data_IF_767407396821
#
_entry.id   IF_767407396821
#
_cell.length_a   1.000
_cell.length_b   1.000
_cell.length_c   1.000
_cell.angle_alpha   90.00
_cell.angle_beta   90.00
_cell.angle_gamma   90.00
#
_symmetry.space_group_name_H-M   'P 1'
#
loop_
_entity.id
_entity.type
_entity.pdbx_description
1 polymer ?
#
# COMPACT_ATOMS: atom_id res chain seq x y z
N UNK A 1 -5.30 -32.99 35.39
CA UNK A 1 -3.61 -33.16 34.86
C UNK A 1 -3.28 -33.95 33.68
N UNK A 2 -4.03 -34.65 32.92
CA UNK A 2 -4.38 -34.71 31.22
C UNK A 2 -4.19 -33.99 30.43
N UNK A 3 -4.74 -32.87 30.40
CA UNK A 3 -5.20 -31.68 29.66
C UNK A 3 -3.49 -31.14 29.03
N UNK A 4 -2.66 -30.40 30.33
CA UNK A 4 -1.42 -29.50 30.77
C UNK A 4 -0.49 -30.85 29.74
N UNK A 5 -0.17 -32.10 29.99
CA UNK A 5 0.45 -32.79 29.50
C UNK A 5 1.06 -33.02 27.96
N UNK A 6 -0.45 -32.87 27.22
CA UNK A 6 -0.62 -32.64 26.01
C UNK A 6 -0.06 -31.29 25.53
N UNK A 7 -0.61 -30.28 26.08
CA UNK A 7 0.38 -29.36 25.53
C UNK A 7 2.05 -28.92 25.86
N UNK A 8 2.08 -29.88 26.93
CA UNK A 8 3.51 -29.03 26.62
C UNK A 8 4.57 -30.66 25.64
N UNK A 9 4.31 -31.76 25.93
CA UNK A 9 4.62 -32.60 24.52
C UNK A 9 4.90 -32.00 23.24
N UNK A 10 3.45 -31.25 23.23
CA UNK A 10 2.83 -30.55 21.81
C UNK A 10 4.23 -29.59 21.24
N UNK A 11 4.64 -28.98 22.50
CA UNK A 11 5.44 -27.82 22.60
C UNK A 11 7.10 -28.51 22.77
N UNK A 12 7.08 -29.64 22.87
CA UNK A 12 8.68 -30.39 23.13
C UNK A 12 8.71 -31.38 21.96
N UNK A 13 7.75 -31.72 21.09
CA UNK A 13 7.94 -32.47 19.92
C UNK A 13 8.40 -31.72 18.66
N UNK A 14 8.39 -30.17 18.24
CA UNK A 14 7.94 -29.39 17.61
C UNK A 14 9.15 -28.46 18.06
N UNK A 15 10.60 -28.97 18.44
CA UNK A 15 12.08 -28.19 18.27
C UNK A 15 11.92 -28.04 17.09
N UNK A 16 11.54 -27.63 15.86
CA UNK A 16 11.93 -27.18 14.74
C UNK A 16 12.82 -25.78 15.14
N UNK A 17 13.81 -26.10 14.76
CA UNK A 17 14.67 -24.42 14.66
C UNK A 17 13.71 -23.54 14.45
N UNK A 18 13.82 -22.39 15.57
CA UNK A 18 13.39 -21.40 15.47
C UNK A 18 12.74 -21.21 13.79
N UNK A 19 11.64 -20.94 13.29
CA UNK A 19 11.45 -20.38 11.85
C UNK A 19 12.27 -18.90 11.19
N UNK A 20 13.19 -18.80 10.56
CA UNK A 20 13.71 -17.51 10.50
C UNK A 20 13.47 -16.63 9.89
N UNK A 21 13.37 -15.42 10.60
CA UNK A 21 12.41 -14.44 10.36
C UNK A 21 11.81 -13.89 8.83
N UNK A 22 11.07 -13.46 8.36
CA UNK A 22 10.87 -13.34 6.65
C UNK A 22 11.84 -12.25 6.33
N UNK A 23 12.60 -12.72 4.89
CA UNK A 23 13.44 -12.05 4.49
C UNK A 23 13.60 -11.14 3.33
N UNK A 24 13.98 -9.92 2.89
CA UNK A 24 13.35 -9.11 2.01
C UNK A 24 14.62 -9.69 1.12
N UNK A 25 14.00 -10.22 -0.10
CA UNK A 25 14.39 -10.44 -1.64
C UNK A 25 14.61 -9.24 -2.34
N UNK A 26 13.75 -8.66 -2.37
CA UNK A 26 13.41 -7.39 -3.55
C UNK A 26 12.99 -6.25 -2.42
N UNK A 27 13.35 -4.83 -2.75
CA UNK A 27 12.94 -3.72 -2.15
C UNK A 27 13.85 -2.54 -3.15
N UNK A 28 12.48 -1.66 -3.54
CA UNK A 28 12.47 -0.30 -4.60
C UNK A 28 11.68 0.82 -3.95
N UNK A 29 12.43 2.04 -3.32
CA UNK A 29 11.49 2.78 -2.59
C UNK A 29 12.05 4.14 -3.59
N UNK A 30 11.30 4.39 -3.64
CA UNK A 30 11.13 6.30 -4.68
C UNK A 30 10.62 7.43 -3.56
N UNK A 31 11.19 8.56 -3.91
CA UNK A 31 10.44 9.69 -3.57
C UNK A 31 9.93 10.51 -4.88
N UNK A 32 8.62 10.49 -5.00
CA UNK A 32 7.87 10.93 -6.46
C UNK A 32 6.97 12.29 -6.09
N UNK A 33 7.16 13.52 -6.90
CA UNK A 33 6.87 14.54 -7.18
C UNK A 33 5.52 14.43 -8.18
N UNK A 34 4.64 15.53 -7.76
CA UNK A 34 3.91 15.48 -8.83
C UNK A 34 4.23 15.68 -9.90
N UNK A 35 3.54 15.27 -11.55
CA UNK A 35 4.04 15.20 -12.70
C UNK A 35 5.21 13.86 -12.80
N UNK A 36 5.55 13.18 -12.25
CA UNK A 36 6.86 12.48 -12.47
C UNK A 36 5.90 11.05 -12.44
N UNK A 37 6.88 10.21 -13.17
CA UNK A 37 5.89 9.16 -13.29
C UNK A 37 6.71 8.18 -12.06
N UNK A 38 5.61 7.41 -11.70
CA UNK A 38 5.49 6.34 -10.44
C UNK A 38 5.63 5.33 -11.03
N UNK A 39 6.53 4.33 -10.75
CA UNK A 39 6.95 2.92 -11.09
C UNK A 39 6.60 1.58 -9.78
N UNK A 40 5.57 1.68 -9.41
CA UNK A 40 5.40 0.55 -8.27
C UNK A 40 4.27 -0.31 -8.99
N UNK A 41 3.60 -1.43 -7.76
CA UNK A 41 2.93 -2.19 -7.86
C UNK A 41 2.85 -3.58 -8.47
N UNK A 42 4.08 -4.15 -7.87
CA UNK A 42 4.73 -5.00 -8.74
C UNK A 42 3.88 -6.46 -8.23
N UNK A 43 3.25 -7.15 -9.05
CA UNK A 43 2.85 -8.90 -8.93
C UNK A 43 3.86 -9.70 -9.51
N UNK A 44 4.41 -10.30 -8.26
CA UNK A 44 5.40 -10.90 -8.22
C UNK A 44 4.97 -12.52 -8.70
N UNK A 45 5.49 -13.34 -9.76
CA UNK A 45 5.36 -14.86 -9.43
C UNK A 45 6.09 -15.73 -10.25
N UNK A 46 5.78 -16.91 -10.09
CA UNK A 46 7.01 -17.73 -10.35
C UNK A 46 6.19 -18.62 -12.04
N UNK A 47 7.28 -18.77 -13.04
CA UNK A 47 6.58 -19.47 -14.22
C UNK A 47 7.97 -19.75 -15.00
N UNK A 48 8.10 -21.12 -15.21
CA UNK A 48 8.83 -22.04 -15.79
C UNK A 48 10.48 -21.64 -15.53
N UNK A 49 10.11 -21.57 -14.04
CA UNK A 49 11.46 -21.80 -13.38
C UNK A 49 12.33 -20.39 -12.74
N UNK A 50 11.21 -18.95 -13.79
CA UNK A 50 12.04 -18.32 -13.44
C UNK A 50 11.19 -17.09 -12.24
N UNK A 51 11.74 -15.94 -12.06
CA UNK A 51 10.98 -15.17 -11.20
C UNK A 51 10.24 -13.96 -11.98
N UNK A 52 8.92 -13.80 -12.35
CA UNK A 52 8.53 -12.47 -12.75
C UNK A 52 7.66 -11.68 -12.13
N UNK A 53 7.81 -10.20 -12.37
CA UNK A 53 6.90 -9.24 -11.99
C UNK A 53 5.99 -8.59 -13.17
N UNK A 54 4.63 -8.44 -13.11
CA UNK A 54 3.68 -7.43 -13.57
C UNK A 54 3.58 -6.25 -12.36
N UNK A 55 4.21 -4.95 -13.24
CA UNK A 55 4.18 -3.62 -12.50
C UNK A 55 3.73 -2.50 -13.46
N UNK A 56 3.06 -1.36 -12.67
CA UNK A 56 2.36 0.08 -13.31
C UNK A 56 3.45 0.75 -13.41
N UNK A 57 3.64 1.37 -14.46
CA UNK A 57 4.22 2.61 -14.60
C UNK A 57 3.41 3.69 -14.51
N UNK A 58 3.04 4.48 -14.57
CA UNK A 58 2.10 5.89 -14.64
C UNK A 58 2.42 7.20 -13.86
N UNK A 59 2.05 8.33 -14.61
CA UNK A 59 2.49 9.64 -14.14
C UNK A 59 1.65 9.71 -12.40
N UNK A 60 2.02 10.40 -11.50
CA UNK A 60 1.54 11.07 -10.22
C UNK A 60 0.95 12.11 -10.61
N UNK A 61 -0.39 12.67 -10.61
CA UNK A 61 -1.55 13.48 -10.77
C UNK A 61 -1.59 13.85 -9.23
N UNK A 62 -2.31 15.25 -9.11
CA UNK A 62 -3.28 15.93 -8.29
C UNK A 62 -4.92 15.02 -8.83
N UNK A 63 -5.25 15.12 -7.80
CA UNK A 63 -6.93 14.46 -7.34
C UNK A 63 -6.95 14.89 -8.82
N UNK A 64 -7.62 16.35 -8.96
CA UNK A 64 -8.37 16.41 -10.41
C UNK A 64 -8.12 16.13 -11.93
N UNK A 65 -6.75 15.41 -12.08
CA UNK A 65 -6.08 15.30 -12.61
C UNK A 65 -6.47 13.70 -13.33
N UNK A 66 -7.10 13.37 -12.32
CA UNK A 66 -7.43 12.01 -12.47
C UNK A 66 -9.25 11.68 -12.93
N UNK A 67 -9.67 12.67 -12.81
CA UNK A 67 -11.47 13.53 -12.99
C UNK A 67 -11.08 13.52 -14.37
N UNK A 68 -10.39 13.77 -15.28
CA UNK A 68 -10.09 14.38 -16.60
C UNK A 68 -9.63 13.19 -17.68
N UNK A 69 -10.12 12.01 -17.09
CA UNK A 69 -9.57 10.64 -18.00
C UNK A 69 -8.16 10.46 -18.13
N UNK A 70 -7.28 11.00 -17.56
CA UNK A 70 -5.76 10.61 -17.55
C UNK A 70 -5.84 9.62 -16.50
N UNK A 71 -6.48 9.02 -16.16
CA UNK A 71 -6.33 7.95 -15.46
C UNK A 71 -5.94 6.62 -15.98
N UNK A 72 -6.17 6.75 -17.17
CA UNK A 72 -5.89 6.30 -18.77
C UNK A 72 -4.50 6.51 -19.15
N UNK A 73 -3.49 6.59 -18.09
CA UNK A 73 -1.99 6.92 -18.97
C UNK A 73 -0.92 5.90 -18.13
N UNK A 74 -1.50 4.77 -17.88
CA UNK A 74 -0.71 4.25 -17.23
C UNK A 74 -0.97 2.21 -18.34
N UNK A 75 0.73 1.81 -18.18
CA UNK A 75 1.50 1.18 -18.97
C UNK A 75 1.98 -0.44 -17.88
N UNK A 76 1.49 -1.25 -18.59
CA UNK A 76 1.97 -2.54 -17.46
C UNK A 76 3.59 -3.16 -18.17
N UNK A 77 4.39 -3.33 -17.35
CA UNK A 77 5.65 -3.68 -17.78
C UNK A 77 5.74 -5.02 -17.13
N UNK A 78 6.11 -6.07 -17.81
CA UNK A 78 6.69 -7.22 -17.58
C UNK A 78 7.43 -7.54 -17.38
N UNK A 79 8.44 -7.82 -16.16
CA UNK A 79 9.81 -7.95 -15.62
C UNK A 79 10.06 -9.48 -15.34
N UNK A 80 11.58 -10.26 -16.05
CA UNK A 80 12.06 -11.40 -16.02
C UNK A 80 13.21 -10.96 -14.58
N UNK A 81 13.05 -11.43 -13.53
CA UNK A 81 14.14 -11.20 -13.06
C UNK A 81 15.42 -12.41 -12.50
N UNK A 82 16.52 -12.37 -12.13
CA UNK A 82 17.72 -13.21 -11.65
C UNK A 82 17.63 -12.83 -10.22
N UNK A 83 17.69 -13.73 -9.50
CA UNK A 83 18.19 -14.36 -8.67
C UNK A 83 19.74 -14.14 -8.23
N UNK A 84 20.44 -13.39 -7.56
CA UNK A 84 21.69 -13.21 -7.54
C UNK A 84 21.79 -13.26 -5.63
N UNK A 85 22.33 -13.81 -5.23
CA UNK A 85 22.90 -13.76 -3.84
C UNK A 85 21.50 -13.31 -2.77
N UNK A 86 20.51 -14.29 -3.08
CA UNK A 86 19.22 -13.81 -2.30
C UNK A 86 18.33 -12.71 -2.66
N UNK A 87 19.29 -11.62 -4.13
CA UNK A 87 18.67 -10.84 -4.20
C UNK A 87 17.85 -10.82 -5.61
N UNK A 88 16.72 -10.08 -5.66
CA UNK A 88 16.04 -10.38 -7.17
C UNK A 88 16.94 -8.71 -8.26
N UNK A 89 17.29 -9.02 -9.25
CA UNK A 89 17.77 -8.27 -10.13
C UNK A 89 16.93 -8.77 -11.64
N UNK A 90 16.63 -7.07 -12.40
CA UNK A 90 15.65 -6.76 -13.24
C UNK A 90 16.67 -7.97 -14.76
N UNK A 91 16.69 -8.67 -15.25
CA UNK A 91 16.99 -9.11 -16.17
C UNK A 91 16.40 -8.65 -17.73
N UNK A 92 14.98 -8.47 -17.91
CA UNK A 92 14.89 -8.35 -19.12
C UNK A 92 13.46 -7.22 -18.95
N UNK A 93 12.72 -6.73 -19.49
CA UNK A 93 11.36 -6.10 -19.57
C UNK A 93 10.23 -5.55 -20.75
N UNK A 94 9.58 -6.03 -20.99
CA UNK A 94 8.30 -6.30 -22.00
C UNK A 94 7.18 -5.35 -21.63
N UNK A 95 7.02 -4.45 -22.44
CA UNK A 95 5.24 -4.02 -22.44
C UNK A 95 4.63 -4.64 -22.51
N UNK A 96 3.59 -4.87 -21.48
CA UNK A 96 2.26 -5.46 -21.70
C UNK A 96 1.21 -4.17 -22.41
N UNK A 97 1.64 -3.59 -22.88
CA UNK A 97 0.77 -2.23 -23.22
C UNK A 97 0.34 -1.53 -21.61
N UNK A 98 -0.77 -0.73 -22.42
CA UNK A 98 -1.84 -0.50 -21.26
C UNK A 98 -2.63 -0.82 -20.24
N UNK A 99 -3.14 -0.56 -19.36
CA UNK A 99 -3.66 -1.23 -18.15
C UNK A 99 -3.59 -0.59 -16.82
N UNK A 100 -4.64 -0.76 -16.15
CA UNK A 100 -4.40 -0.28 -14.72
C UNK A 100 -4.44 -1.74 -13.59
N UNK A 101 -4.14 -2.05 -12.37
CA UNK A 101 -4.48 -2.38 -11.23
C UNK A 101 -3.84 -4.10 -11.40
N UNK A 102 -2.41 -4.60 -12.10
CA UNK A 102 -2.18 -5.56 -12.35
C UNK A 102 -2.61 -6.30 -11.59
N UNK A 103 -3.26 -8.22 -12.00
CA UNK A 103 -2.57 -8.87 -11.12
C UNK A 103 -2.32 -9.93 -11.66
N UNK A 104 -1.38 -10.96 -11.27
CA UNK A 104 -1.33 -12.17 -11.93
C UNK A 104 -1.27 -13.22 -10.80
N UNK A 105 -2.12 -14.65 -11.21
CA UNK A 105 -1.34 -16.03 -10.97
C UNK A 105 -1.14 -17.11 -11.61
N UNK A 106 -0.14 -17.74 -10.88
CA UNK A 106 0.59 -18.78 -11.65
C UNK A 106 0.40 -20.03 -10.79
N UNK A 107 0.85 -20.88 -11.75
CA UNK A 107 0.81 -22.39 -10.82
C UNK A 107 2.56 -22.72 -11.38
N UNK A 108 3.17 -21.75 -12.01
CA UNK A 108 4.38 -22.22 -12.58
C UNK A 108 4.83 -22.57 -13.62
N UNK A 109 3.92 -23.52 -14.40
CA UNK A 109 3.94 -23.53 -15.56
C UNK A 109 3.17 -22.81 -16.35
N UNK A 110 1.97 -22.31 -15.88
CA UNK A 110 1.01 -21.15 -16.50
C UNK A 110 0.92 -20.22 -15.46
N UNK A 111 0.69 -18.67 -16.45
CA UNK A 111 0.50 -17.68 -16.03
C UNK A 111 -0.67 -17.29 -16.68
N UNK A 112 -1.64 -16.45 -15.58
CA UNK A 112 -2.63 -15.38 -15.65
C UNK A 112 -2.44 -14.02 -15.52
N UNK A 113 -2.16 -13.42 -16.52
CA UNK A 113 -1.81 -11.58 -16.21
C UNK A 113 -3.38 -10.79 -16.59
N UNK A 114 -3.61 -10.13 -15.59
CA UNK A 114 -5.21 -8.98 -15.83
C UNK A 114 -4.74 -8.15 -15.79
N UNK A 115 -5.28 -7.18 -16.80
CA UNK A 115 -5.10 -5.79 -16.54
C UNK A 115 -6.43 -4.92 -16.66
N UNK A 116 -6.74 -4.37 -15.45
CA UNK A 116 -7.86 -3.60 -15.80
C UNK A 116 -8.04 -2.34 -16.50
N UNK A 117 -8.41 -2.76 -17.58
CA UNK A 117 -8.57 -1.76 -18.79
C UNK A 117 -9.66 -1.00 -18.78
N UNK A 118 -9.72 0.82 -19.07
CA UNK A 118 -10.94 1.26 -19.19
C UNK A 118 -10.98 1.55 -20.59
N UNK A 119 -12.15 1.63 -21.12
CA UNK A 119 -12.11 2.22 -22.74
C UNK A 119 -11.93 3.90 -22.50
N UNK A 120 -11.30 4.54 -23.65
CA UNK A 120 -11.07 6.06 -23.53
C UNK A 120 -12.55 6.52 -23.40
N UNK A 121 -12.58 7.53 -22.88
CA UNK A 121 -13.17 8.64 -22.24
C UNK A 121 -14.92 7.99 -21.78
N UNK A 122 -14.84 6.68 -21.71
CA UNK A 122 -15.70 5.86 -21.49
C UNK A 122 -15.65 5.11 -19.50
N UNK A 123 -15.81 5.86 -18.75
CA UNK A 123 -15.57 5.56 -16.86
C UNK A 123 -16.74 4.24 -16.68
N UNK A 124 -17.82 3.86 -17.42
CA UNK A 124 -18.81 3.31 -17.39
C UNK A 124 -18.61 1.38 -17.96
N UNK A 125 -17.38 1.24 -19.12
CA UNK A 125 -17.53 -0.03 -19.31
C UNK A 125 -16.06 -0.46 -19.56
N UNK A 126 -15.31 -0.20 -18.23
CA UNK A 126 -14.22 -1.03 -17.51
C UNK A 126 -14.60 -2.21 -17.64
N UNK A 127 -13.06 -3.28 -18.33
CA UNK A 127 -12.87 -4.84 -18.17
C UNK A 127 -11.85 -5.23 -17.97
N UNK A 128 -11.53 -6.61 -17.88
CA UNK A 128 -10.15 -7.12 -17.60
C UNK A 128 -9.34 -7.45 -18.72
N UNK A 129 -8.38 -7.37 -19.64
CA UNK A 129 -8.08 -7.99 -20.29
C UNK A 129 -6.85 -8.92 -19.69
N UNK A 130 -7.01 -10.32 -20.01
CA UNK A 130 -6.41 -11.12 -19.19
C UNK A 130 -5.67 -11.69 -20.42
N UNK A 131 -4.28 -12.03 -20.05
CA UNK A 131 -2.97 -12.23 -21.20
C UNK A 131 -2.69 -13.88 -20.30
N UNK A 132 -2.50 -14.99 -20.89
CA UNK A 132 -2.49 -16.56 -20.41
C UNK A 132 -0.65 -16.78 -20.84
N UNK A 133 0.30 -17.23 -20.58
CA UNK A 133 1.33 -17.80 -20.77
C UNK A 133 1.68 -19.20 -19.92
N UNK A 134 2.76 -20.08 -21.21
CA UNK A 134 2.90 -19.57 -22.24
C UNK A 134 1.84 -19.36 -23.24
N UNK A 135 2.13 -19.09 -24.49
CA UNK A 135 1.41 -19.29 -25.90
C UNK A 135 0.36 -17.91 -26.00
N UNK A 136 0.59 -16.67 -25.40
CA UNK A 136 0.21 -15.37 -25.29
C UNK A 136 -1.37 -15.41 -25.73
N UNK A 137 -2.11 -16.15 -25.19
CA UNK A 137 -3.75 -16.40 -25.15
C UNK A 137 -4.06 -15.08 -24.35
N UNK A 138 -4.93 -13.85 -25.28
CA UNK A 138 -5.68 -13.17 -24.71
C UNK A 138 -7.05 -12.82 -24.89
N UNK A 139 -8.04 -12.60 -23.45
CA UNK A 139 -8.96 -12.61 -23.80
C UNK A 139 -9.85 -11.55 -22.84
N UNK A 140 -10.93 -10.86 -23.17
CA UNK A 140 -11.12 -9.40 -22.31
C UNK A 140 -12.57 -10.44 -21.68
N UNK A 141 -12.55 -9.73 -20.04
CA UNK A 141 -13.37 -10.18 -19.50
C UNK A 141 -14.48 -9.27 -18.99
N UNK A 142 -15.34 -9.28 -18.87
CA UNK A 142 -16.55 -8.42 -18.72
C UNK A 142 -17.17 -7.69 -17.58
N UNK A 143 -17.09 -8.85 -16.68
CA UNK A 143 -17.61 -9.40 -15.41
C UNK A 143 -18.72 -10.19 -15.35
N UNK A 144 -19.20 -10.60 -14.00
CA UNK A 144 -20.33 -11.54 -14.14
C UNK A 144 -21.58 -10.91 -14.15
N UNK A 145 -22.99 -11.25 -14.63
CA UNK A 145 -24.09 -10.87 -14.40
C UNK A 145 -24.71 -10.45 -13.03
N UNK A 146 -25.23 -9.44 -13.26
CA UNK A 146 -25.72 -8.87 -11.73
C UNK A 146 -24.74 -7.90 -10.63
N UNK A 147 -23.45 -8.27 -11.10
CA UNK A 147 -22.06 -7.68 -10.75
C UNK A 147 -21.64 -6.82 -11.27
N UNK A 148 -21.07 -5.64 -10.78
CA UNK A 148 -20.32 -4.65 -11.42
C UNK A 148 -18.63 -5.26 -11.87
N UNK A 149 -17.74 -4.82 -12.44
CA UNK A 149 -16.91 -5.26 -12.85
C UNK A 149 -15.38 -4.70 -11.16
N UNK A 150 -15.63 -6.11 -10.41
CA UNK A 150 -14.91 -5.28 -9.46
C UNK A 150 -13.26 -4.52 -9.81
N UNK A 151 -13.07 -4.04 -8.76
CA UNK A 151 -11.79 -3.96 -8.44
C UNK A 151 -11.17 -4.58 -7.45
N UNK A 152 -9.76 -4.92 -7.62
CA UNK A 152 -9.44 -6.10 -6.68
C UNK A 152 -9.79 -7.44 -6.63
N UNK A 153 -9.96 -7.96 -7.67
CA UNK A 153 -10.06 -9.49 -7.74
C UNK A 153 -8.77 -10.15 -7.43
N UNK A 154 -8.95 -11.12 -6.81
CA UNK A 154 -7.75 -12.09 -6.26
C UNK A 154 -7.84 -13.35 -6.74
N UNK A 155 -7.28 -13.24 -8.37
CA UNK A 155 -7.41 -14.90 -9.07
C UNK A 155 -6.92 -15.75 -8.19
N UNK A 156 -6.75 -17.31 -8.38
CA UNK A 156 -6.68 -18.55 -8.43
C UNK A 156 -6.48 -19.18 -9.29
N UNK A 157 -5.89 -20.45 -9.06
CA UNK A 157 -5.96 -21.55 -10.26
C UNK A 157 -6.61 -22.79 -9.54
N UNK A 158 -7.74 -23.48 -9.83
CA UNK A 158 -7.71 -25.08 -9.83
C UNK A 158 -7.94 -25.94 -10.44
N UNK A 159 -7.86 -26.97 -10.30
CA UNK A 159 -7.71 -28.06 -11.35
C UNK A 159 -7.84 -27.73 -12.79
N UNK A 160 -6.72 -26.77 -13.02
CA UNK A 160 -6.33 -26.59 -14.20
C UNK A 160 -7.00 -25.31 -15.02
N UNK A 161 -8.02 -24.80 -13.86
CA UNK A 161 -9.10 -23.34 -14.08
C UNK A 161 -8.98 -22.03 -13.76
N UNK A 162 -9.30 -21.14 -14.39
CA UNK A 162 -9.19 -19.86 -13.56
C UNK A 162 -9.98 -19.51 -12.87
N UNK A 163 -10.27 -19.07 -11.73
CA UNK A 163 -11.16 -18.46 -11.05
C UNK A 163 -10.62 -17.32 -9.86
N UNK A 164 -11.57 -16.15 -9.76
CA UNK A 164 -11.51 -15.22 -8.60
C UNK A 164 -12.48 -15.55 -7.50
N UNK A 165 -11.96 -14.77 -6.40
CA UNK A 165 -12.80 -14.48 -5.30
C UNK A 165 -13.05 -12.87 -5.75
N UNK A 166 -14.14 -12.89 -6.08
CA UNK A 166 -14.98 -11.44 -6.15
C UNK A 166 -14.72 -10.26 -4.94
N UNK A 167 -15.34 -10.90 -4.14
CA UNK A 167 -15.67 -10.03 -2.67
C UNK A 167 -15.52 -11.22 -1.78
N UNK A 168 -15.50 -10.39 -0.48
CA UNK A 168 -15.84 -11.62 0.73
C UNK A 168 -17.00 -10.78 1.55
N UNK A 169 -17.51 -10.00 1.27
CA UNK A 169 -19.19 -9.90 1.23
C UNK A 169 -19.85 -9.11 0.41
N UNK A 170 -21.02 -10.13 0.08
CA UNK A 170 -21.11 -11.84 0.91
C UNK A 170 -19.87 -12.16 -0.30
N UNK A 171 -18.89 -13.50 0.76
CA UNK A 171 -18.36 -14.14 -0.34
C UNK A 171 -18.85 -14.69 -1.31
N UNK A 172 -17.50 -13.86 -2.72
CA UNK A 172 -18.26 -14.40 -4.39
C UNK A 172 -17.27 -14.82 -4.96
N UNK A 173 -17.27 -15.96 -5.62
CA UNK A 173 -15.97 -16.79 -6.44
C UNK A 173 -16.70 -16.90 -7.17
N UNK A 174 -16.03 -16.99 -8.77
CA UNK A 174 -16.20 -16.56 -9.92
C UNK A 174 -15.01 -17.78 -10.64
N UNK A 175 -16.24 -18.61 -11.70
CA UNK A 175 -15.16 -18.94 -12.71
C UNK A 175 -15.03 -18.20 -13.97
N UNK A 176 -13.67 -18.24 -14.32
CA UNK A 176 -13.27 -17.09 -15.44
C UNK A 176 -12.88 -18.11 -16.75
N UNK A 177 -13.93 -18.39 -17.94
CA UNK A 177 -13.66 -19.05 -19.12
C UNK A 177 -12.49 -18.35 -19.95
N UNK A 178 -11.48 -18.89 -20.30
CA UNK A 178 -10.22 -18.05 -21.75
C UNK A 178 -11.58 -17.89 -22.89
N UNK A 179 -12.79 -17.92 -23.28
CA UNK A 179 -13.89 -17.10 -24.43
C UNK A 179 -14.08 -15.83 -23.45
N UNK A 180 -13.72 -15.36 -22.06
CA UNK A 180 -14.25 -14.21 -21.88
C UNK A 180 -15.44 -14.52 -20.49
N UNK A 181 -16.47 -15.76 -20.87
CA UNK A 181 -17.16 -15.68 -19.85
C UNK A 181 -16.96 -16.00 -18.53
N UNK A 182 -18.05 -15.15 -17.38
CA UNK A 182 -17.76 -15.48 -16.27
C UNK A 182 -18.84 -16.35 -15.37
N UNK A 183 -18.78 -16.93 -14.80
CA UNK A 183 -19.96 -17.63 -13.99
C UNK A 183 -20.00 -17.90 -11.88
N UNK A 184 -20.61 -17.23 -11.57
CA UNK A 184 -20.83 -17.37 -9.84
C UNK A 184 -21.22 -18.93 -9.59
N UNK A 185 -19.29 -18.98 -9.28
CA UNK A 185 -19.83 -20.79 -8.72
C UNK A 185 -20.14 -20.71 -7.19
N UNK A 186 -19.84 -20.09 -6.21
CA UNK A 186 -20.53 -19.88 -5.12
C UNK A 186 -20.71 -18.31 -4.10
N UNK A 187 -21.79 -18.48 -3.58
CA UNK A 187 -22.00 -16.84 -3.08
C UNK A 187 -22.35 -17.49 -1.62
N UNK A 188 -21.95 -16.69 -0.88
CA UNK A 188 -22.04 -17.22 0.92
C UNK A 188 -22.22 -15.76 1.66
N UNK A 189 -23.11 -15.39 2.40
CA UNK A 189 -22.55 -14.50 3.52
C UNK A 189 -21.61 -14.57 4.35
N UNK A 190 -20.78 -13.96 4.75
CA UNK A 190 -19.73 -13.63 5.95
C UNK A 190 -20.89 -12.86 6.94
N UNK A 191 -19.41 -12.45 7.84
CA UNK A 191 -19.69 -11.99 8.85
C UNK A 191 -18.74 -10.55 8.67
N UNK A 192 -18.02 -10.36 7.88
CA UNK A 192 -17.12 -9.21 7.24
C UNK A 192 -18.06 -8.33 6.18
N UNK A 193 -19.38 -8.18 6.40
CA UNK A 193 -19.69 -6.46 5.66
C UNK A 193 -19.74 -5.73 6.43
N UNK A 194 -18.62 -5.51 7.09
CA UNK A 194 -17.81 -4.06 7.81
C UNK A 194 -17.86 -2.81 6.88
N UNK A 195 -18.54 -1.78 7.12
CA UNK A 195 -18.59 -0.79 5.86
C UNK A 195 -17.19 -0.20 6.86
N UNK A 196 -16.11 0.53 6.61
CA UNK A 196 -15.63 1.65 7.23
C UNK A 196 -16.42 3.39 6.91
N UNK A 197 -16.47 4.39 8.16
CA UNK A 197 -17.24 5.05 8.27
C UNK A 197 -16.77 6.23 6.53
N UNK A 198 -15.57 5.97 6.34
CA UNK A 198 -15.06 6.64 4.84
C UNK A 198 -15.17 6.15 3.68
N UNK A 199 -15.85 5.47 3.33
CA UNK A 199 -15.74 4.32 2.32
C UNK A 199 -16.99 3.55 2.01
N UNK A 200 -17.25 3.36 0.40
CA UNK A 200 -18.67 2.59 0.41
C UNK A 200 -18.01 1.20 0.18
N UNK A 201 -16.94 0.97 0.25
CA UNK A 201 -16.38 -0.21 -0.03
C UNK A 201 -16.05 -1.20 1.44
N UNK A 202 -16.38 -2.69 1.46
CA UNK A 202 -16.17 -3.67 2.99
C UNK A 202 -14.76 -3.02 3.40
N UNK A 203 -14.60 -3.26 4.71
CA UNK A 203 -13.56 -2.99 5.08
C UNK A 203 -11.99 -3.86 4.62
N UNK A 204 -12.42 -4.96 4.41
CA UNK A 204 -11.80 -6.05 3.59
C UNK A 204 -12.20 -6.48 2.52
N UNK A 205 -11.22 -6.61 1.67
CA UNK A 205 -10.98 -6.84 0.46
C UNK A 205 -9.71 -6.69 -0.44
N UNK A 206 -9.64 -7.48 -1.31
CA UNK A 206 -8.64 -6.83 -2.07
C UNK A 206 -7.13 -7.96 -1.90
N UNK A 207 -6.33 -8.01 -2.75
CA UNK A 207 -5.02 -8.86 -2.26
C UNK A 207 -4.14 -9.07 -2.82
N UNK A 208 -3.54 -10.62 -2.43
CA UNK A 208 -2.67 -11.44 -3.54
C UNK A 208 -3.52 -12.06 -4.25
N UNK A 209 -3.21 -13.23 -4.98
CA UNK A 209 -3.95 -14.16 -5.41
C UNK A 209 -3.68 -15.10 -4.48
N UNK A 210 -4.77 -16.75 -4.84
CA UNK A 210 -4.41 -17.32 -3.75
C UNK A 210 -3.43 -18.64 -4.27
N UNK A 211 -3.21 -19.72 -3.60
CA UNK A 211 -2.23 -20.30 -3.21
C UNK A 211 -3.32 -21.67 -3.38
N UNK A 212 -3.60 -22.91 -4.02
CA UNK A 212 -3.83 -23.78 -2.95
C UNK A 212 -2.85 -24.57 -2.86
N UNK A 213 -3.35 -25.18 -1.72
CA UNK A 213 -2.21 -26.22 -0.77
C UNK A 213 -2.72 -27.70 -0.62
N UNK A 214 -1.66 -28.50 -0.12
CA UNK A 214 -2.04 -29.88 -0.05
C UNK A 214 -2.94 -30.13 0.37
N UNK A 215 -3.77 -29.29 1.87
CA UNK A 215 -4.57 -29.63 2.72
C UNK A 215 -6.14 -29.27 1.70
N UNK A 216 -6.50 -29.27 0.63
CA UNK A 216 -7.53 -28.35 -0.16
C UNK A 216 -7.93 -27.30 -0.21
N UNK A 217 -6.92 -26.60 0.86
CA UNK A 217 -7.28 -24.76 1.33
C UNK A 217 -6.65 -24.22 0.19
N UNK A 218 -7.43 -23.21 -0.30
CA UNK A 218 -6.85 -21.92 -0.65
C UNK A 218 -6.38 -20.46 0.34
N UNK A 219 -5.47 -20.07 0.15
CA UNK A 219 -4.93 -19.09 1.17
C UNK A 219 -4.08 -17.93 0.47
N UNK A 220 -4.44 -16.77 0.91
CA UNK A 220 -3.74 -15.52 0.49
C UNK A 220 -3.75 -14.02 1.28
N UNK A 221 -3.32 -13.26 1.13
CA UNK A 221 -3.62 -12.12 2.10
C UNK A 221 -4.45 -10.91 1.20
N UNK A 222 -5.24 -10.22 2.65
CA UNK A 222 -5.75 -9.40 1.78
C UNK A 222 -5.68 -7.74 2.83
N UNK A 223 -5.95 -6.86 2.21
CA UNK A 223 -6.22 -5.69 2.60
C UNK A 223 -6.71 -4.89 3.36
N UNK A 224 -6.98 -4.78 5.05
CA UNK A 224 -8.05 -4.03 5.96
C UNK A 224 -8.03 -2.54 5.27
N UNK A 225 -8.81 -1.47 5.20
CA UNK A 225 -9.07 -0.43 5.21
C UNK A 225 -9.60 0.68 6.38
N UNK A 226 -8.70 0.44 7.50
CA UNK A 226 -9.08 0.35 9.03
C UNK A 226 -9.94 1.61 9.15
N UNK A 227 -8.69 2.62 8.93
CA UNK A 227 -9.04 4.40 8.70
C UNK A 227 -8.62 5.13 7.18
N UNK A 228 -8.65 6.06 6.94
CA UNK A 228 -8.37 6.92 5.81
C UNK A 228 -6.74 6.93 5.94
N UNK A 229 -6.33 6.38 4.72
CA UNK A 229 -5.32 6.63 4.33
C UNK A 229 -4.06 5.54 4.80
N UNK A 230 -4.90 4.58 5.69
CA UNK A 230 -4.51 3.08 6.53
C UNK A 230 -5.05 1.73 5.82
N UNK A 231 -3.99 0.62 5.35
CA UNK A 231 -4.20 -0.45 4.87
C UNK A 231 -3.47 -1.28 5.86
N UNK A 232 -4.51 -2.28 7.00
CA UNK A 232 -3.50 -2.95 6.91
C UNK A 232 -3.52 -4.56 6.32
N UNK A 233 -2.38 -5.39 6.64
CA UNK A 233 -2.78 -6.17 5.70
C UNK A 233 -3.07 -7.50 6.62
N UNK A 234 -4.08 -8.40 6.24
CA UNK A 234 -4.39 -9.60 6.89
C UNK A 234 -4.43 -10.68 6.18
N UNK A 235 -4.29 -11.68 6.49
CA UNK A 235 -4.41 -12.97 5.88
C UNK A 235 -5.91 -14.26 5.98
N UNK A 236 -5.51 -14.38 4.29
CA UNK A 236 -7.39 -15.71 4.57
C UNK A 236 -7.19 -16.85 4.02
N UNK A 237 -7.95 -17.79 4.41
CA UNK A 237 -8.17 -19.04 4.10
C UNK A 237 -9.25 -18.99 4.16
N UNK A 238 -9.64 -19.47 2.37
CA UNK A 238 -10.88 -20.80 1.91
C UNK A 238 -10.70 -22.34 2.11
N UNK A 239 -11.60 -22.89 3.09
CA UNK A 239 -11.69 -24.03 3.01
C UNK A 239 -12.40 -24.84 1.20
N UNK A 240 -12.48 -26.10 1.33
CA UNK A 240 -13.17 -26.57 0.09
C UNK A 240 -14.59 -26.25 -0.18
N UNK A 241 -15.07 -26.02 0.92
CA UNK A 241 -16.10 -26.11 0.93
C UNK A 241 -16.87 -24.77 1.41
N UNK A 242 -15.83 -23.48 1.37
CA UNK A 242 -15.75 -22.34 0.66
C UNK A 242 -16.47 -21.34 1.72
N UNK A 243 -15.70 -22.27 3.18
CA UNK A 243 -15.98 -21.31 4.48
C UNK A 243 -14.21 -20.85 4.46
N UNK A 244 -14.78 -19.42 4.38
CA UNK A 244 -14.07 -18.02 4.64
C UNK A 244 -13.53 -17.93 6.19
N UNK A 245 -12.14 -17.91 6.17
CA UNK A 245 -11.45 -18.15 7.58
C UNK A 245 -10.48 -16.61 7.32
N UNK A 246 -10.61 -15.46 8.47
CA UNK A 246 -9.70 -13.84 8.64
C UNK A 246 -8.58 -14.30 9.40
N UNK A 247 -7.19 -13.66 9.53
CA UNK A 247 -6.40 -13.61 10.24
C UNK A 247 -5.81 -11.86 10.44
N UNK A 248 -6.39 -11.24 11.52
CA UNK A 248 -6.04 -9.93 11.34
C UNK A 248 -4.55 -10.25 11.78
N UNK A 249 -3.71 -9.48 11.41
CA UNK A 249 -2.67 -9.20 12.05
C UNK A 249 -1.68 -7.81 11.80
N UNK A 250 -0.65 -7.62 12.91
CA UNK A 250 0.28 -6.39 13.12
C UNK A 250 0.68 -6.55 12.06
N UNK A 251 1.09 -7.39 11.23
CA UNK A 251 2.01 -7.82 10.58
C UNK A 251 2.87 -6.54 9.62
N UNK A 252 1.94 -5.34 9.24
CA UNK A 252 2.33 -4.22 8.96
C UNK A 252 3.04 -3.34 9.82
N UNK A 253 2.94 -3.66 10.94
CA UNK A 253 2.89 -2.44 12.46
C UNK A 253 4.59 -1.80 11.82
N UNK A 254 5.62 -2.84 11.91
CA UNK A 254 7.24 -2.12 11.63
C UNK A 254 6.85 -1.25 10.04
N UNK A 255 6.78 -1.22 9.44
CA UNK A 255 5.80 -0.82 7.97
C UNK A 255 5.18 0.28 7.82
N UNK A 256 4.80 0.49 8.66
CA UNK A 256 3.93 1.99 8.81
C UNK A 256 5.05 2.45 9.87
N UNK A 257 5.58 1.87 10.45
CA UNK A 257 6.01 2.62 11.46
C UNK A 257 7.85 3.26 10.86
N UNK A 258 7.92 2.72 9.68
CA UNK A 258 8.96 3.24 8.75
C UNK A 258 8.61 4.40 7.75
N UNK A 259 6.86 4.47 8.07
CA UNK A 259 6.27 5.79 7.26
C UNK A 259 5.00 5.04 6.21
N UNK A 260 5.08 4.23 5.47
CA UNK A 260 4.17 3.56 4.80
C UNK A 260 2.94 3.31 5.33
N UNK A 261 2.10 4.49 5.08
CA UNK A 261 0.60 4.07 5.70
C UNK A 261 0.00 3.45 4.97
N UNK A 262 0.05 3.17 3.77
CA UNK A 262 -0.44 2.08 2.51
C UNK A 262 0.40 0.66 2.57
N UNK A 263 -0.28 -0.65 3.00
CA UNK A 263 -0.05 -1.71 2.65
C UNK A 263 -0.61 -2.46 1.99
N UNK A 264 -0.50 -2.70 0.64
CA UNK A 264 -0.97 -3.55 -0.15
C UNK A 264 -0.44 -4.57 -0.54
N UNK A 265 -1.62 -6.28 -0.12
CA UNK A 265 -0.11 -7.25 -0.60
C UNK A 265 -1.00 -7.40 -2.35
N UNK A 266 -0.19 -7.72 -2.65
CA UNK A 266 -0.15 -7.71 -4.38
C UNK A 266 0.32 -8.89 -4.88
N UNK A 267 0.97 -10.16 -4.57
CA UNK A 267 1.13 -11.51 -4.81
C UNK A 267 1.55 -12.26 -3.90
N UNK A 268 0.94 -13.73 -3.97
CA UNK A 268 1.55 -14.76 -3.15
C UNK A 268 1.83 -15.74 -4.20
N UNK A 269 3.20 -15.84 -4.01
CA UNK A 269 3.38 -17.70 -4.69
C UNK A 269 4.78 -18.36 -4.15
N UNK A 270 4.57 -19.61 -4.57
CA UNK A 270 6.18 -20.80 -4.42
C UNK A 270 6.97 -20.21 -5.35
N UNK A 271 8.31 -20.59 -5.18
CA UNK A 271 9.30 -20.90 -5.79
C UNK A 271 10.50 -21.58 -5.61
N UNK A 272 10.94 -22.91 -6.08
CA UNK A 272 11.73 -23.36 -4.80
C UNK A 272 11.92 -24.12 -3.76
N UNK A 273 10.06 -24.32 -3.56
CA UNK A 273 9.73 -24.84 -2.34
C UNK A 273 9.72 -23.37 -1.30
N UNK A 274 9.66 -22.60 -1.41
CA UNK A 274 9.59 -21.12 -0.44
C UNK A 274 8.40 -20.66 -0.87
N UNK A 275 7.37 -19.79 -0.16
CA UNK A 275 6.43 -19.01 -0.06
C UNK A 275 6.86 -17.58 -0.12
N UNK A 276 6.33 -16.91 -1.05
CA UNK A 276 6.65 -15.58 -1.15
C UNK A 276 5.55 -14.38 -1.36
N UNK A 277 5.42 -13.58 -0.69
CA UNK A 277 5.15 -12.41 -0.65
C UNK A 277 5.30 -11.12 -1.06
N UNK A 278 4.88 -10.33 -1.82
CA UNK A 278 4.74 -8.98 -2.38
C UNK A 278 3.75 -8.20 -1.70
N UNK A 279 4.60 -6.87 -1.20
CA UNK A 279 3.71 -5.94 -1.08
C UNK A 279 4.09 -4.29 -1.94
N UNK A 280 3.29 -3.65 -2.36
CA UNK A 280 3.06 -2.20 -2.83
C UNK A 280 2.48 -1.00 -1.55
N UNK A 281 3.29 -0.12 -1.70
CA UNK A 281 3.48 0.10 -0.16
C UNK A 281 3.41 1.96 -0.49
N UNK A 282 2.69 2.84 0.18
CA UNK A 282 3.16 4.46 0.12
C UNK A 282 2.38 4.83 1.78
N UNK A 283 3.35 6.24 1.49
CA UNK A 283 3.23 6.97 2.40
C UNK A 283 1.29 7.18 2.66
N UNK A 284 0.61 7.65 1.42
CA UNK A 284 -0.65 7.98 1.64
C UNK A 284 -1.15 7.29 0.27
N UNK A 285 -2.54 7.75 -0.03
CA UNK A 285 -3.04 7.98 -0.69
C UNK A 285 -2.41 8.16 -2.17
N UNK A 286 -2.72 8.02 -3.72
CA UNK A 286 -1.81 8.42 -4.57
C UNK A 286 -2.13 9.39 -5.47
N UNK A 287 -2.17 10.49 -4.59
CA UNK A 287 -2.67 11.56 -5.35
C UNK A 287 -1.44 12.57 -4.91
N UNK A 288 -1.13 12.93 -3.90
CA UNK A 288 0.41 13.85 -3.48
C UNK A 288 1.44 13.05 -3.53
N UNK A 289 2.53 14.21 -3.80
CA UNK A 289 3.80 13.73 -3.52
C UNK A 289 3.91 13.18 -2.39
N UNK A 290 5.10 11.94 -2.64
CA UNK A 290 5.41 10.77 -1.26
C UNK A 290 6.53 9.85 -1.94
N UNK A 291 6.42 8.99 -1.02
CA UNK A 291 7.38 8.21 -1.04
C UNK A 291 6.50 6.70 -1.68
N UNK A 292 6.63 6.20 -2.45
CA UNK A 292 6.27 4.81 -2.77
C UNK A 292 7.45 3.95 -2.55
N UNK A 293 6.76 2.22 -2.28
CA UNK A 293 7.90 1.59 -2.71
C UNK A 293 7.19 -0.42 -2.83
N UNK A 294 7.86 -0.73 -3.27
CA UNK A 294 7.55 -2.28 -3.83
C UNK A 294 8.82 -3.30 -2.80
N UNK A 295 8.07 -4.04 -2.34
CA UNK A 295 8.80 -4.99 -1.70
C UNK A 295 8.01 -6.46 -1.14
N UNK A 296 9.52 -7.65 -1.68
CA UNK A 296 9.65 -8.55 -2.02
C UNK A 296 9.93 -9.69 -0.67
N UNK A 297 9.23 -10.22 0.34
CA UNK A 297 9.13 -11.20 1.32
C UNK A 297 9.12 -12.54 1.26
N UNK A 298 10.60 -13.26 1.04
CA UNK A 298 10.61 -14.56 1.45
C UNK A 298 10.07 -14.81 2.75
N UNK A 299 8.60 -15.56 2.76
CA UNK A 299 8.40 -15.89 3.95
C UNK A 299 9.24 -17.15 5.11
N UNK A 300 8.85 -17.58 6.22
CA UNK A 300 9.83 -18.55 6.84
C UNK A 300 9.18 -19.83 6.16
N UNK A 301 10.01 -20.85 6.07
CA UNK A 301 10.20 -22.00 5.12
C UNK A 301 9.27 -23.10 5.53
N UNK A 302 7.56 -22.60 6.46
CA UNK A 302 7.01 -23.55 6.77
C UNK A 302 5.46 -23.50 5.97
N UNK A 303 4.62 -24.22 5.73
CA UNK A 303 3.49 -24.23 4.50
C UNK A 303 2.53 -23.16 5.10
N UNK A 304 1.67 -22.88 4.34
CA UNK A 304 1.06 -21.56 4.27
C UNK A 304 -0.14 -22.16 5.28
N UNK A 305 -0.32 -23.15 5.15
CA UNK A 305 -1.77 -23.89 6.69
C UNK A 305 -0.73 -23.91 7.86
N UNK A 306 0.18 -24.01 8.16
CA UNK A 306 1.12 -23.63 9.27
C UNK A 306 1.34 -22.47 9.91
N UNK A 307 1.35 -21.21 8.42
CA UNK A 307 1.64 -19.95 9.20
C UNK A 307 0.44 -19.38 9.39
N UNK A 308 -0.96 -19.79 8.75
CA UNK A 308 -2.21 -19.40 9.31
C UNK A 308 -2.80 -19.63 10.37
N UNK A 309 -2.50 -21.06 11.15
CA UNK A 309 -2.82 -21.79 12.06
C UNK A 309 -1.73 -21.13 13.47
N UNK A 310 -0.58 -19.96 13.42
CA UNK A 310 0.16 -19.03 14.31
C UNK A 310 -0.26 -18.43 15.23
N UNK A 311 -0.10 -18.16 16.58
CA UNK A 311 -0.70 -17.25 17.49
C UNK A 311 0.13 -15.95 17.34
N UNK A 312 1.61 -16.10 16.32
CA UNK A 312 1.72 -14.98 15.79
C UNK A 312 1.90 -14.30 14.72
N UNK A 313 1.87 -12.69 14.46
CA UNK A 313 1.80 -12.40 13.23
C UNK A 313 2.63 -13.52 11.67
N UNK A 314 2.14 -13.69 10.81
CA UNK A 314 2.53 -14.45 9.62
C UNK A 314 3.81 -13.35 9.12
N UNK A 315 3.95 -12.22 9.42
CA UNK A 315 4.72 -11.05 9.12
C UNK A 315 5.38 -10.31 10.41
N UNK A 316 6.19 -11.23 10.90
CA UNK A 316 6.47 -10.47 12.07
C UNK A 316 7.60 -9.57 11.75
N UNK A 317 7.75 -8.00 11.81
CA UNK A 317 9.00 -7.12 12.09
C UNK A 317 9.73 -7.13 11.50
N UNK A 318 9.29 -6.58 9.46
CA UNK A 318 10.07 -6.52 8.62
C UNK A 318 11.32 -5.63 8.63
N UNK A 319 12.63 -5.90 8.60
CA UNK A 319 13.44 -4.59 8.67
C UNK A 319 13.55 -4.45 7.30
N UNK A 320 13.23 -2.88 6.76
CA UNK A 320 13.66 -2.38 5.68
C UNK A 320 15.16 -1.61 5.71
N UNK A 321 15.85 -1.85 4.28
CA UNK A 321 17.24 -1.76 4.15
C UNK A 321 17.48 0.02 4.69
N UNK A 322 18.75 -0.28 5.98
CA UNK A 322 19.23 1.03 6.82
C UNK A 322 19.35 1.84 5.72
N UNK A 323 19.51 2.18 4.53
CA UNK A 323 19.77 3.41 3.58
C UNK A 323 18.34 3.91 3.04
N UNK A 324 17.02 3.13 3.22
CA UNK A 324 15.62 3.92 2.70
C UNK A 324 15.49 4.92 3.82
N UNK A 325 15.36 6.13 3.87
CA UNK A 325 14.96 7.27 4.30
C UNK A 325 13.47 7.48 5.16
N UNK A 326 13.01 7.64 6.60
CA UNK A 326 12.62 7.69 7.14
C UNK A 326 11.54 9.00 6.86
N UNK A 327 10.39 8.69 6.24
CA UNK A 327 9.62 9.94 6.34
C UNK A 327 8.02 9.74 6.46
N UNK A 328 7.84 10.57 6.97
CA UNK A 328 6.56 10.59 7.51
C UNK A 328 5.53 11.50 6.76
N UNK A 329 4.21 11.38 6.16
CA UNK A 329 3.38 11.73 5.62
C UNK A 329 2.00 12.37 6.29
N UNK A 330 2.11 12.96 7.25
CA UNK A 330 0.72 13.82 7.82
C UNK A 330 -0.24 14.32 6.99
N UNK A 331 -1.34 13.27 7.40
CA UNK A 331 -2.81 14.35 6.51
C UNK A 331 -3.38 15.14 7.01
N UNK A 332 -2.92 16.13 6.77
CA UNK A 332 -3.85 17.88 7.42
C UNK A 332 -5.09 17.29 8.12
N UNK A 333 -6.05 16.82 7.20
CA UNK A 333 -7.48 16.72 8.02
C UNK A 333 -8.11 16.20 9.18
N UNK A 334 -6.59 14.67 9.89
CA UNK A 334 -6.59 14.22 10.92
C UNK A 334 -6.65 15.72 12.18
N UNK A 335 -5.55 16.49 11.49
CA UNK A 335 -5.30 17.38 12.81
C UNK A 335 -6.13 18.26 12.90
N UNK A 336 -6.09 19.00 14.06
CA UNK A 336 -7.59 19.98 14.90
C UNK A 336 -7.15 21.05 14.06
N UNK A 337 -8.48 21.57 13.53
CA UNK A 337 -8.84 22.66 12.45
C UNK A 337 -9.31 23.76 12.97
N UNK A 338 -9.30 24.93 13.76
CA UNK A 338 -10.37 25.66 14.38
C UNK A 338 -11.00 26.46 13.08
N UNK A 339 -10.50 26.75 11.64
CA UNK A 339 -11.06 27.92 10.77
C UNK A 339 -11.28 26.90 9.69
N UNK A 340 -10.52 26.00 9.45
CA UNK A 340 -10.82 24.98 8.42
C UNK A 340 -11.43 24.48 8.09
N UNK A 341 -11.91 23.62 6.92
CA UNK A 341 -13.01 22.86 6.67
C UNK A 341 -12.18 21.90 6.08
N UNK A 342 -12.08 20.39 6.48
CA UNK A 342 -11.64 19.12 6.26
C UNK A 342 -12.24 18.20 4.76
N UNK A 343 -11.62 18.55 4.07
CA UNK A 343 -11.76 17.73 2.76
C UNK A 343 -12.09 16.33 2.95
N UNK A 344 -13.09 15.66 2.33
CA UNK A 344 -12.76 13.82 2.26
C UNK A 344 -11.59 13.41 1.94
N UNK A 345 -10.34 13.73 1.80
CA UNK A 345 -9.61 13.02 0.73
C UNK A 345 -8.10 14.14 1.54
N UNK A 346 -8.34 13.81 2.71
CA UNK A 346 -7.62 14.18 3.97
C UNK A 346 -6.77 15.82 3.34
N UNK A 347 -7.38 16.50 2.87
CA UNK A 347 -6.51 17.97 2.84
C UNK A 347 -7.51 19.19 3.81
N UNK A 348 -6.93 20.46 3.86
CA UNK A 348 -7.72 20.91 4.59
C UNK A 348 -7.76 22.46 4.09
N UNK A 349 -8.60 23.30 3.94
CA UNK A 349 -9.36 24.22 3.42
C UNK A 349 -9.92 25.62 4.42
N UNK A 350 -8.77 26.54 3.82
CA UNK A 350 -9.57 27.80 4.91
C UNK A 350 -10.12 28.31 3.48
N UNK A 351 -11.25 29.41 3.44
CA UNK A 351 -12.01 29.81 2.60
C UNK A 351 -11.91 31.47 3.49
N UNK A 352 -10.86 31.98 3.43
CA UNK A 352 -10.91 33.66 3.70
C UNK A 352 -11.03 33.79 4.96
N UNK A 353 -11.28 33.15 6.15
CA UNK A 353 -10.82 32.88 7.63
C UNK A 353 -9.81 33.60 7.71
N UNK A 354 -9.89 34.56 9.51
CA UNK A 354 -8.73 35.10 10.03
C UNK A 354 -8.80 33.93 10.89
N UNK A 355 -7.83 33.33 11.63
CA UNK A 355 -7.16 32.40 12.45
C UNK A 355 -6.36 31.14 12.52
N UNK A 356 -6.59 30.15 13.30
CA UNK A 356 -5.66 29.07 13.03
C UNK A 356 -5.97 28.00 12.27
N UNK A 357 -5.43 27.57 10.97
CA UNK A 357 -5.88 26.51 10.36
C UNK A 357 -5.67 25.31 10.63
N UNK A 358 -4.18 25.15 11.10
CA UNK A 358 -3.94 24.11 11.94
C UNK A 358 -3.39 24.34 13.62
N UNK A 359 -4.22 23.59 14.26
CA UNK A 359 -4.15 24.13 15.98
C UNK A 359 -3.25 22.81 16.11
N UNK A 360 -1.54 23.37 16.38
CA UNK A 360 -0.46 22.36 16.81
C UNK A 360 -0.54 21.06 16.55
N UNK A 361 0.02 20.81 15.53
CA UNK A 361 0.36 19.67 15.02
C UNK A 361 1.63 19.05 16.15
N UNK A 362 1.44 17.88 17.20
CA UNK A 362 2.68 17.73 17.19
C UNK A 362 3.74 16.55 16.55
N UNK A 363 4.87 16.76 16.62
CA UNK A 363 5.91 16.17 15.61
C UNK A 363 6.83 15.49 16.52
N UNK A 364 7.27 14.05 16.45
CA UNK A 364 8.06 13.98 17.54
C UNK A 364 9.80 14.36 16.84
N UNK A 365 10.81 15.10 17.32
CA UNK A 365 12.20 15.81 16.93
C UNK A 365 12.82 14.42 16.97
N UNK A 366 12.82 12.92 17.34
CA UNK A 366 13.50 11.88 16.97
C UNK A 366 12.49 11.01 16.77
N UNK A 367 12.69 10.45 15.52
CA UNK A 367 12.22 8.81 15.68
C UNK A 367 13.23 7.77 14.72
N UNK A 368 13.06 6.59 15.64
CA UNK A 368 13.82 5.43 15.59
C UNK A 368 15.77 5.87 15.78
N UNK A 369 15.71 6.83 16.67
CA UNK A 369 17.58 7.18 16.84
C UNK A 369 17.38 8.21 15.79
N UNK A 370 16.68 8.84 15.18
CA UNK A 370 17.03 9.81 13.83
C UNK A 370 16.13 10.81 14.06
N UNK A 371 16.86 11.95 13.85
CA UNK A 371 16.55 13.33 14.21
C UNK A 371 15.72 13.97 12.86
N UNK A 372 15.01 14.74 13.13
CA UNK A 372 14.53 15.52 12.19
C UNK A 372 15.32 16.49 11.10
N UNK A 373 15.43 16.12 10.32
CA UNK A 373 16.20 16.86 9.00
C UNK A 373 15.26 17.92 8.50
N UNK A 374 14.49 17.61 7.90
CA UNK A 374 13.47 19.02 7.32
C UNK A 374 11.81 18.48 7.51
N UNK A 375 10.82 19.63 7.36
CA UNK A 375 9.32 19.90 7.43
C UNK A 375 8.78 20.10 6.16
N UNK A 376 8.35 19.91 5.59
CA UNK A 376 7.82 20.13 4.18
C UNK A 376 6.04 20.45 4.04
N UNK A 377 5.26 21.51 3.46
CA UNK A 377 4.26 21.95 4.10
C UNK A 377 3.81 22.43 2.67
N UNK A 378 2.92 21.34 2.01
CA UNK A 378 1.88 20.90 0.87
C UNK A 378 0.48 22.31 0.40
N UNK A 379 0.64 23.11 -0.44
CA UNK A 379 -0.53 24.07 -0.40
C UNK A 379 -0.31 24.96 -1.53
N UNK A 380 -1.92 25.00 -1.76
CA UNK A 380 -2.60 25.98 -2.69
C UNK A 380 -3.09 27.35 -1.98
N UNK A 381 -2.66 28.75 -2.86
CA UNK A 381 -2.95 29.56 -1.96
C UNK A 381 -3.52 30.45 -3.71
N UNK A 382 -4.81 30.86 -3.53
CA UNK A 382 -5.83 31.93 -4.94
C UNK A 382 -5.69 32.97 -4.68
N UNK A 383 -5.91 33.39 -3.68
CA UNK A 383 -5.70 35.12 -3.35
C UNK A 383 -5.33 35.49 -2.49
N UNK A 384 -3.92 36.90 -3.20
CA UNK A 384 -3.16 37.33 -2.22
C UNK A 384 -3.86 38.75 -2.51
N UNK A 385 -4.67 38.95 -1.22
CA UNK A 385 -4.97 40.86 -1.06
C UNK A 385 -2.90 41.59 -0.46
N UNK A 386 -3.03 42.62 -0.97
CA UNK A 386 -2.07 43.37 -0.15
C UNK A 386 -1.83 43.33 1.59
N UNK A 387 -1.06 42.54 1.28
CA UNK A 387 -1.30 42.08 3.18
C UNK A 387 -1.47 41.09 3.89
N UNK A 388 -1.59 39.88 3.43
CA UNK A 388 -2.23 38.36 3.79
C UNK A 388 -1.42 37.17 3.84
N UNK A 389 -0.81 37.18 4.63
CA UNK A 389 0.60 36.08 4.73
C UNK A 389 0.31 34.93 5.21
N UNK A 390 0.00 34.02 4.75
CA UNK A 390 -0.12 32.77 6.19
C UNK A 390 1.16 32.66 6.87
N UNK A 391 1.01 32.05 7.84
CA UNK A 391 2.56 32.18 8.94
C UNK A 391 2.48 30.85 9.52
N UNK A 392 3.61 29.91 8.86
CA UNK A 392 3.83 28.94 10.08
C UNK A 392 4.99 29.38 11.01
N UNK A 393 4.12 28.90 12.34
CA UNK A 393 5.02 28.97 13.37
C UNK A 393 5.40 27.27 13.89
N UNK A 394 7.13 26.88 13.93
CA UNK A 394 6.97 25.92 14.72
C UNK A 394 7.79 26.29 16.26
N UNK A 395 6.98 25.90 17.19
CA UNK A 395 7.84 25.33 19.01
C UNK A 395 7.86 24.26 19.33
N UNK A 396 8.51 24.93 20.45
CA UNK A 396 9.23 23.84 21.14
C UNK A 396 7.96 23.14 22.01
N UNK A 397 7.54 22.18 23.00
CA UNK A 397 7.08 21.78 24.25
C UNK A 397 6.52 22.89 24.82
N UNK A 398 7.09 23.56 25.27
CA UNK A 398 7.15 24.68 26.23
C UNK A 398 6.65 26.28 25.21
N UNK A 399 6.73 25.86 23.88
CA UNK A 399 5.46 27.12 23.50
C UNK A 399 6.64 28.00 23.16
N UNK A 400 8.01 28.38 23.04
CA UNK A 400 8.93 28.95 22.33
C UNK A 400 9.14 29.02 20.56
N UNK A 401 8.45 30.07 20.24
CA UNK A 401 8.76 30.04 18.31
C UNK A 401 10.16 29.69 18.24
N UNK A 402 10.38 29.05 17.30
CA UNK A 402 11.42 28.40 17.37
C UNK A 402 11.94 29.12 15.60
N UNK A 403 10.82 29.60 15.06
CA UNK A 403 10.95 29.63 13.69
C UNK A 403 9.33 30.61 13.66
N UNK A 404 9.34 31.66 12.75
CA UNK A 404 7.60 31.89 12.55
C UNK A 404 8.38 32.75 10.73
N UNK A 405 7.59 32.14 9.89
CA UNK A 405 7.95 32.28 8.26
C UNK A 405 6.86 32.85 7.88
N UNK A 406 6.22 34.14 7.34
CA UNK A 406 5.38 34.48 6.31
C UNK A 406 5.32 33.99 4.71
N UNK A 407 4.22 33.34 4.39
CA UNK A 407 4.19 32.85 2.91
C UNK A 407 3.26 33.76 1.92
N UNK A 408 4.09 34.49 0.81
CA UNK A 408 3.67 35.81 -0.01
C UNK A 408 3.29 35.32 -1.08
N UNK A 409 3.31 34.08 -1.88
CA UNK A 409 3.33 33.84 -3.00
C UNK A 409 1.91 33.03 -3.60
N UNK A 410 1.48 33.70 -4.32
CA UNK A 410 0.16 32.72 -5.03
C UNK A 410 0.47 31.28 -5.97
N UNK A 411 -0.08 30.46 -5.63
CA UNK A 411 0.05 29.49 -6.34
C UNK A 411 -0.21 28.23 -5.69
N UNK A 412 0.45 26.88 -6.34
CA UNK A 412 0.41 25.67 -5.58
C UNK A 412 1.92 25.72 -5.42
N UNK A 413 2.80 25.76 -3.90
CA UNK A 413 3.86 25.88 -3.82
C UNK A 413 3.96 24.82 -2.86
N UNK A 414 5.57 24.52 -2.44
CA UNK A 414 5.66 24.06 -1.33
C UNK A 414 6.44 24.53 -0.75
N UNK A 415 6.24 24.62 0.64
CA UNK A 415 6.77 25.17 1.27
C UNK A 415 7.96 24.56 2.16
N UNK A 416 8.99 24.43 1.90
CA UNK A 416 10.05 23.67 2.89
C UNK A 416 10.92 24.39 3.94
N UNK A 417 10.35 24.05 4.65
CA UNK A 417 11.40 24.15 6.10
C UNK A 417 12.77 23.05 6.14
N UNK A 418 14.17 23.50 5.94
CA UNK A 418 15.13 22.65 6.63
C UNK A 418 15.39 22.71 8.55
N UNK A 419 15.53 22.19 9.21
CA UNK A 419 15.53 21.59 10.86
C UNK A 419 16.96 21.79 11.21
N UNK A 420 17.87 22.89 11.10
CA UNK A 420 19.02 23.13 11.51
C UNK A 420 19.61 23.20 12.33
N UNK A 421 18.55 23.25 13.50
CA UNK A 421 19.09 23.94 14.30
C UNK A 421 18.25 23.08 15.90
N UNK A 422 17.83 21.68 15.99
CA UNK A 422 16.87 21.24 16.73
C UNK A 422 17.24 20.17 17.32
N UNK A 423 18.92 19.86 16.94
CA UNK A 423 19.73 18.47 17.09
C UNK A 423 20.55 18.62 18.33
N UNK A 424 19.46 19.98 19.54
CA UNK A 424 19.67 19.43 20.91
C UNK A 424 20.40 17.91 21.61
N UNK A 425 19.76 16.88 20.92
CA UNK A 425 19.60 16.03 21.33
C UNK A 425 18.78 15.16 22.28
N UNK A 426 17.52 16.28 22.67
CA UNK A 426 16.46 15.79 23.44
C UNK A 426 15.28 15.33 22.87
N UNK A 427 14.77 14.15 23.25
CA UNK A 427 13.38 13.22 22.64
C UNK A 427 12.29 14.26 22.96
N UNK A 428 11.99 15.36 22.05
CA UNK A 428 10.55 16.34 22.35
C UNK A 428 9.93 16.15 21.09
N UNK A 429 8.85 17.16 21.10
CA UNK A 429 7.96 17.32 20.13
C UNK A 429 8.08 18.96 19.81
N UNK A 430 8.29 18.72 18.33
CA UNK A 430 7.82 20.26 17.82
C UNK A 430 6.07 20.06 17.81
N UNK A 431 5.74 21.32 18.18
CA UNK A 431 4.50 22.05 17.68
C UNK A 431 4.26 22.86 16.74
N UNK A 432 3.87 22.34 15.53
CA UNK A 432 3.14 23.12 14.36
C UNK A 432 2.17 24.25 14.64
N UNK A 433 2.21 25.29 14.23
CA UNK A 433 0.70 26.19 14.14
C UNK A 433 0.93 26.84 12.60
N UNK A 434 -0.35 26.58 11.71
CA UNK A 434 -0.69 27.22 10.49
C UNK A 434 -1.91 28.60 10.65
N UNK A 435 -1.16 29.57 10.67
CA UNK A 435 -2.28 31.00 11.07
C UNK A 435 -2.42 31.29 9.78
N UNK A 436 -3.64 32.05 9.36
CA UNK A 436 -4.05 32.44 8.32
C UNK A 436 -4.50 33.50 8.80
N UNK A 437 -4.80 34.28 7.64
CA UNK A 437 -5.50 35.96 7.72
C UNK A 437 -5.95 36.01 6.28
N UNK A 438 -7.36 36.73 6.43
CA UNK A 438 -7.88 36.43 4.95
C UNK A 438 -8.11 35.79 4.11
N UNK A 439 -6.75 34.73 3.73
CA UNK A 439 -6.19 33.99 2.54
C UNK A 439 -7.03 32.70 2.36
N UNK A 440 -7.41 32.37 1.01
CA UNK A 440 -7.92 31.09 0.37
C UNK A 440 -6.79 30.24 0.30
N UNK A 441 -6.93 29.52 1.52
CA UNK A 441 -5.46 28.32 1.53
C UNK A 441 -6.10 26.72 1.54
N UNK A 442 -5.35 26.06 0.67
CA UNK A 442 -5.48 24.83 1.27
C UNK A 442 -3.98 23.89 1.00
N UNK A 443 -4.39 23.25 2.44
CA UNK A 443 -3.46 22.33 2.50
C UNK A 443 -3.54 21.02 2.42
N UNK A 444 -2.49 20.48 1.83
CA UNK A 444 -2.71 19.24 0.95
C UNK A 444 -1.93 17.72 1.72
N UNK A 445 -0.90 18.32 2.08
CA UNK A 445 -0.02 17.07 2.73
C UNK A 445 1.10 17.91 3.93
N UNK A 446 1.47 17.28 4.52
CA UNK A 446 2.93 17.39 6.02
C UNK A 446 3.82 16.42 5.41
N UNK A 447 4.93 16.41 5.31
CA UNK A 447 5.63 15.60 5.17
C UNK A 447 7.33 16.02 5.99
N UNK A 448 7.32 14.62 6.51
CA UNK A 448 8.59 15.21 7.81
C UNK A 448 9.51 14.35 7.29
N UNK A 449 10.73 14.44 6.99
CA UNK A 449 11.75 13.88 7.10
C UNK A 449 12.66 13.46 7.95
N UNK A 450 12.93 12.65 8.28
CA UNK A 450 14.09 12.38 9.52
C UNK A 450 15.45 11.59 8.53
N UNK A 451 16.83 11.82 9.17
CA UNK A 451 17.86 12.05 8.70
C UNK A 451 18.13 10.47 8.35
N UNK A 452 18.87 9.52 7.31
CA UNK A 452 19.63 8.83 7.75
C UNK A 452 20.50 8.63 8.64
N UNK A 453 20.15 7.18 8.99
CA UNK A 453 21.45 6.89 10.08
C UNK A 453 22.59 6.82 9.26
N UNK A 454 23.78 7.57 9.52
CA UNK A 454 25.07 7.77 8.97
C UNK A 454 25.47 5.96 9.72
N UNK A 455 25.95 5.03 8.52
CA UNK A 455 26.09 3.77 8.16
C UNK A 455 27.42 4.34 9.55
N UNK A 456 27.78 3.30 10.47
CA UNK A 456 28.82 3.81 11.70
C UNK A 456 29.91 3.75 10.27
N UNK A 457 30.80 4.88 10.34
CA UNK A 457 32.43 4.76 9.55
C UNK A 457 32.83 3.58 10.26
N UNK A 458 32.57 2.78 9.45
CA UNK A 458 33.85 1.97 9.50
C UNK A 458 35.32 2.43 9.20
N UNK A 459 36.00 2.89 10.72
CA UNK A 459 36.59 3.18 10.49
C UNK A 459 38.08 2.19 11.13
#
# INVERSE_FOLDING_TARGET
>A
MRIVTRAINYLLSHSETAPSSPTVTFFKSAERALHEDVDVFRCFFSHLGDIHSVHRVFPLLPMDGYKKGLLQNSENILTRYTLREGRLHPDHETSLGHGTDPRVVSDGTVAYIFKLMRRDGDTERAFYRVRKLPGETVFDVHGAPGLPLGKNWQPFLKDGRLFAIYGFAPLTVLEVHETGEVEIVHQSQTQLDIAPPHEAFTLFRGGTNGILEDDGCLYGFGHSTVRNFRHDTFMWRMTPDYFLDVRICNATVSLNDAGYGITDPTSLFTHEGASYLGLAMSERDWYYEQKFADLLLRLPGVSLATLFTRLEPPLPNVELPASDPHVRSIVPATCVTPVGIKGSKGSVCNHGRTGCLLQTLSIPTFHNGQPIEQLKLYFTCDNVGDGADFTVTVSDVGGTALLTHPVHERGKNAYSLKMSHLADGQKTSLKIRVDCREVELLLDNIRVFYSCAQAPNLS
#
